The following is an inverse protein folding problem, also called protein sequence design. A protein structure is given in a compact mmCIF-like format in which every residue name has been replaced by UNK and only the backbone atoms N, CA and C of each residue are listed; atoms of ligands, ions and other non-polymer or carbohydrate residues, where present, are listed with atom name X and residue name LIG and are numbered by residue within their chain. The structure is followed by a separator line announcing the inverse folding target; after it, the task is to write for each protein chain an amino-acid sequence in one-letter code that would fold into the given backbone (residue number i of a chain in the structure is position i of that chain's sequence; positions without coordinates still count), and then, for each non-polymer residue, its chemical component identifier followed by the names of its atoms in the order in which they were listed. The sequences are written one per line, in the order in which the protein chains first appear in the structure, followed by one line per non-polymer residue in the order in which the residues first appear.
data_IF_459552630720
#
_entry.id   IF_459552630720
#
_cell.length_a   1.000
_cell.length_b   1.000
_cell.length_c   1.000
_cell.angle_alpha   90.00
_cell.angle_beta   90.00
_cell.angle_gamma   90.00
#
_symmetry.space_group_name_H-M   'P 1'
#
loop_
_entity.id
_entity.type
_entity.pdbx_description
1 polymer ?
#
# COMPACT_ATOMS: atom_id res chain seq x y z
N UNK A 1 2.66 22.34 -1.14
CA UNK A 1 2.92 21.39 -2.34
C UNK A 1 2.73 20.10 -1.41
N UNK A 2 1.76 19.30 -1.84
CA UNK A 2 1.93 18.13 -1.38
C UNK A 2 3.24 16.84 -1.87
N UNK A 3 3.97 16.59 -1.41
CA UNK A 3 4.79 15.21 -1.65
C UNK A 3 4.58 14.67 -2.20
N UNK A 4 4.88 14.29 -4.39
CA UNK A 4 5.03 12.88 -4.67
C UNK A 4 6.23 12.21 -3.99
N UNK A 5 5.48 10.65 -4.21
CA UNK A 5 5.86 9.44 -3.38
C UNK A 5 6.84 8.82 -4.30
N UNK A 6 7.87 8.36 -4.03
CA UNK A 6 8.76 7.46 -4.22
C UNK A 6 8.54 6.11 -4.07
N UNK A 7 7.86 5.29 -4.24
CA UNK A 7 7.51 3.59 -3.65
C UNK A 7 8.81 2.59 -3.83
N UNK A 8 8.84 1.72 -3.51
CA UNK A 8 9.43 0.87 -3.27
C UNK A 8 8.73 -0.15 -3.55
N UNK A 9 8.97 -1.76 -4.04
CA UNK A 9 8.29 -2.95 -3.55
C UNK A 9 8.32 -2.94 -2.19
N UNK A 10 7.68 -4.27 -1.76
CA UNK A 10 7.82 -4.76 -0.17
C UNK A 10 7.34 -6.34 0.13
N UNK A 11 8.92 -6.88 -0.75
CA UNK A 11 9.55 -8.20 -0.47
C UNK A 11 9.74 -9.07 0.84
N UNK A 12 9.60 -10.04 1.26
CA UNK A 12 9.86 -10.39 2.70
C UNK A 12 10.61 -9.69 3.85
N UNK A 13 9.40 -8.78 3.97
CA UNK A 13 9.81 -7.64 4.71
C UNK A 13 10.43 -6.28 5.11
N UNK A 14 11.22 -6.34 3.84
CA UNK A 14 12.09 -5.82 3.32
C UNK A 14 11.52 -4.40 2.48
N UNK A 15 11.87 -3.22 2.15
CA UNK A 15 12.19 -2.13 1.05
C UNK A 15 13.22 -2.74 -0.19
N UNK A 16 12.51 -3.62 -1.38
CA UNK A 16 13.43 -3.52 -2.68
C UNK A 16 12.92 -2.73 -3.18
N UNK A 17 14.30 -1.73 -3.75
CA UNK A 17 14.14 -0.78 -4.70
C UNK A 17 14.31 -1.28 -5.80
N UNK A 18 13.52 -0.31 -6.81
CA UNK A 18 13.81 -0.65 -8.51
C UNK A 18 13.67 0.94 -8.91
N UNK A 19 13.55 0.74 -10.69
CA UNK A 19 13.56 2.09 -11.51
C UNK A 19 12.65 2.42 -11.35
N UNK A 20 12.22 3.84 -11.14
CA UNK A 20 10.85 4.60 -11.08
C UNK A 20 10.53 4.51 -12.03
N UNK A 21 9.82 4.29 -13.30
CA UNK A 21 9.33 3.94 -14.53
C UNK A 21 7.50 4.49 -14.78
N UNK A 22 6.77 3.91 -13.59
CA UNK A 22 5.18 4.41 -13.33
C UNK A 22 5.12 5.55 -12.60
N UNK A 23 4.11 6.05 -12.94
CA UNK A 23 4.03 7.35 -12.20
C UNK A 23 1.93 7.19 -11.96
N UNK A 24 1.73 7.62 -11.48
CA UNK A 24 0.02 7.86 -11.02
C UNK A 24 0.31 9.60 -10.73
N UNK A 25 -0.80 9.66 -11.96
CA UNK A 25 -0.88 11.39 -11.84
C UNK A 25 -2.28 11.04 -11.19
N UNK A 26 -2.66 12.88 -10.70
CA UNK A 26 -3.77 13.45 -10.00
C UNK A 26 -4.89 13.77 -11.04
N UNK A 27 -6.00 12.59 -10.82
CA UNK A 27 -7.25 12.70 -12.56
C UNK A 27 -8.33 14.20 -12.13
N UNK A 28 -7.68 15.19 -11.33
CA UNK A 28 -8.27 16.03 -11.24
C UNK A 28 -7.68 17.40 -11.61
N UNK A 29 -6.18 17.17 -11.42
CA UNK A 29 -4.78 17.93 -11.68
C UNK A 29 -4.06 16.94 -12.58
N UNK A 30 -4.15 16.72 -13.41
CA UNK A 30 -2.74 15.88 -14.51
C UNK A 30 -0.99 16.23 -14.67
N UNK A 31 -1.45 17.39 -13.93
CA UNK A 31 -0.15 17.92 -14.33
C UNK A 31 0.78 17.50 -12.71
N UNK A 32 -0.23 17.30 -11.59
CA UNK A 32 0.47 16.77 -10.36
C UNK A 32 0.81 15.05 -10.51
N UNK A 33 2.34 14.48 -10.29
CA UNK A 33 2.62 13.45 -9.83
C UNK A 33 2.59 12.72 -8.14
N UNK A 34 1.25 12.15 -7.86
CA UNK A 34 0.62 11.44 -6.19
C UNK A 34 1.91 10.75 -6.25
N UNK A 35 2.64 9.94 -7.17
CA UNK A 35 3.59 8.99 -6.73
C UNK A 35 4.04 8.59 -7.84
N UNK A 36 5.51 7.74 -8.00
CA UNK A 36 6.43 7.28 -8.48
C UNK A 36 6.61 5.59 -8.38
N UNK A 37 6.38 4.48 -8.95
CA UNK A 37 6.31 3.32 -8.46
C UNK A 37 7.22 2.62 -9.45
N UNK A 38 8.02 1.40 -9.05
CA UNK A 38 9.28 0.66 -9.62
C UNK A 38 8.38 -0.09 -10.73
N UNK A 39 9.00 -0.35 -11.54
CA UNK A 39 8.56 -1.31 -12.49
C UNK A 39 8.34 -2.53 -11.77
N UNK A 40 7.60 -3.63 -12.00
CA UNK A 40 8.21 -4.98 -10.94
C UNK A 40 7.80 -6.26 -12.83
N UNK A 41 9.30 -7.05 -12.65
CA UNK A 41 9.42 -8.19 -13.15
C UNK A 41 9.52 -8.95 -13.18
N UNK A 42 9.74 -10.02 -13.73
CA UNK A 42 9.73 -11.60 -13.13
C UNK A 42 10.40 -11.70 -12.09
N UNK A 43 11.57 -11.41 -11.95
CA UNK A 43 12.45 -11.55 -10.79
C UNK A 43 11.77 -10.88 -9.14
N UNK A 44 11.22 -10.12 -9.36
CA UNK A 44 10.37 -9.60 -8.39
C UNK A 44 9.03 -10.39 -7.94
N UNK A 45 8.87 -10.34 -8.97
CA UNK A 45 7.52 -11.56 -8.90
C UNK A 45 7.83 -13.19 -8.06
N UNK A 46 8.81 -13.60 -8.76
CA UNK A 46 9.60 -14.60 -8.00
C UNK A 46 9.93 -14.66 -6.33
N UNK A 47 10.79 -13.75 -6.34
CA UNK A 47 10.93 -13.59 -5.36
C UNK A 47 9.95 -12.78 -4.15
N UNK A 48 8.45 -12.33 -4.65
CA UNK A 48 7.71 -12.02 -3.69
C UNK A 48 7.12 -13.50 -3.67
N UNK A 49 7.07 -13.96 -4.89
CA UNK A 49 6.37 -15.80 -4.46
C UNK A 49 7.12 -16.51 -3.49
N UNK A 50 8.63 -16.54 -3.40
CA UNK A 50 9.08 -17.65 -3.00
C UNK A 50 9.17 -17.08 -1.48
N UNK A 51 8.86 -15.83 -0.92
CA UNK A 51 9.11 -15.84 0.17
C UNK A 51 7.51 -15.87 0.79
N UNK A 52 6.72 -15.58 0.26
CA UNK A 52 4.92 -15.75 0.82
C UNK A 52 4.85 -17.42 0.55
N UNK A 53 5.72 -18.63 -0.20
CA UNK A 53 5.42 -19.71 -0.17
C UNK A 53 6.48 -20.21 1.50
N UNK A 54 7.82 -19.33 2.14
CA UNK A 54 8.38 -19.54 2.56
C UNK A 54 7.81 -19.38 4.15
N UNK A 55 7.19 -18.02 4.15
CA UNK A 55 5.75 -18.06 4.98
C UNK A 55 4.99 -18.66 5.62
N UNK A 56 4.18 -19.17 4.15
CA UNK A 56 2.91 -19.99 4.79
C UNK A 56 2.83 -20.74 5.66
N UNK A 57 3.70 -22.09 5.97
CA UNK A 57 3.43 -22.89 7.01
C UNK A 57 3.33 -22.29 8.28
N UNK A 58 3.96 -21.48 8.85
CA UNK A 58 3.94 -20.81 10.03
C UNK A 58 3.02 -19.45 10.16
N UNK A 59 2.32 -19.02 9.08
CA UNK A 59 1.14 -18.73 8.66
C UNK A 59 -0.29 -18.87 8.88
N UNK A 60 -0.61 -20.43 8.33
CA UNK A 60 -1.56 -21.46 8.32
C UNK A 60 -1.71 -22.33 9.62
N UNK A 61 -0.43 -22.23 10.24
CA UNK A 61 -0.59 -23.24 11.34
C UNK A 61 -1.05 -21.84 12.84
N UNK A 62 -0.74 -20.33 12.55
CA UNK A 62 -1.08 -19.84 13.61
C UNK A 62 -2.75 -19.42 13.56
N UNK A 63 -2.94 -19.62 14.73
CA UNK A 63 -4.61 -19.43 15.15
C UNK A 63 -4.97 -18.59 14.82
N UNK A 64 -6.90 -18.65 14.76
CA UNK A 64 -7.43 -17.37 14.10
C UNK A 64 -7.72 -16.34 15.17
N UNK A 65 -7.49 -16.14 16.36
CA UNK A 65 -7.22 -15.16 17.26
C UNK A 65 -5.65 -14.31 16.93
N UNK A 66 -4.71 -15.07 16.48
CA UNK A 66 -3.20 -14.48 16.46
C UNK A 66 -3.31 -13.70 15.25
N UNK A 67 -4.35 -14.15 14.09
CA UNK A 67 -4.61 -13.61 12.62
C UNK A 67 -5.85 -12.55 13.11
N UNK A 68 -6.54 -12.58 13.65
CA UNK A 68 -7.20 -11.64 14.22
C UNK A 68 -6.69 -10.66 14.68
N UNK A 69 -5.76 -10.40 16.02
CA UNK A 69 -4.98 -9.26 16.47
C UNK A 69 -4.01 -8.69 15.62
N UNK A 70 -3.90 -9.32 14.81
CA UNK A 70 -3.30 -8.48 13.63
C UNK A 70 -3.96 -7.73 12.70
N UNK A 71 -4.72 -7.82 12.28
CA UNK A 71 -6.03 -7.27 11.37
C UNK A 71 -6.63 -6.39 12.33
N UNK A 72 -7.06 -6.56 13.84
CA UNK A 72 -7.39 -5.52 14.98
C UNK A 72 -6.36 -4.16 14.93
N UNK A 73 -5.03 -4.45 14.97
CA UNK A 73 -3.69 -3.38 15.15
C UNK A 73 -3.88 -2.93 13.73
N UNK A 74 -3.79 -3.55 12.79
CA UNK A 74 -3.51 -2.99 11.21
C UNK A 74 -5.09 -1.83 11.42
N UNK A 75 -6.50 -2.38 11.35
CA UNK A 75 -7.44 -1.18 11.67
C UNK A 75 -7.53 -0.08 12.47
N UNK A 76 -6.72 -0.18 13.18
CA UNK A 76 -7.11 0.71 14.77
C UNK A 76 -5.64 1.37 13.78
N UNK A 77 -4.67 1.32 13.26
CA UNK A 77 -3.28 2.39 12.54
C UNK A 77 -4.27 2.93 11.41
N UNK A 78 -4.91 2.11 10.45
CA UNK A 78 -5.88 3.03 9.94
C UNK A 78 -6.93 3.95 10.76
N UNK A 79 -7.93 3.22 10.85
CA UNK A 79 -8.27 4.84 12.04
C UNK A 79 -7.77 5.91 12.49
N UNK A 80 -6.56 5.16 13.15
CA UNK A 80 -5.72 6.61 13.53
C UNK A 80 -5.50 7.71 12.18
N UNK A 81 -4.75 7.01 11.28
CA UNK A 81 -4.75 7.85 9.75
C UNK A 81 -5.42 7.91 8.98
N UNK A 82 -6.74 7.95 9.00
CA UNK A 82 -7.92 8.00 8.01
C UNK A 82 -8.02 9.24 7.88
N UNK A 83 -7.35 10.80 7.86
CA UNK A 83 -7.37 11.64 7.66
C UNK A 83 -6.39 11.94 6.20
N UNK A 84 -4.99 11.33 6.53
CA UNK A 84 -3.93 10.72 5.93
C UNK A 84 -3.87 10.51 4.85
N UNK A 85 -4.71 9.08 5.12
CA UNK A 85 -4.60 8.15 3.98
C UNK A 85 -6.00 8.46 2.95
N UNK A 86 -7.17 8.90 3.62
CA UNK A 86 -8.07 9.75 3.24
C UNK A 86 -7.77 10.72 2.19
N UNK A 87 -7.10 11.54 2.78
CA UNK A 87 -6.66 12.63 1.69
C UNK A 87 -5.67 12.10 0.36
N UNK A 88 -4.97 10.67 0.85
CA UNK A 88 -4.10 10.28 -0.71
C UNK A 88 -5.07 9.66 -1.43
N UNK A 89 -5.84 8.90 -1.03
CA UNK A 89 -6.69 8.04 -1.89
C UNK A 89 -7.75 9.50 -3.15
N UNK A 90 -8.30 10.67 -2.26
CA UNK A 90 -8.63 11.51 -2.73
C UNK A 90 -7.63 11.94 -4.03
N UNK A 91 -7.04 12.11 -3.14
CA UNK A 91 -5.58 12.90 -4.79
C UNK A 91 -5.25 11.77 -5.67
N UNK A 92 -5.30 10.28 -5.21
CA UNK A 92 -5.33 9.48 -6.50
C UNK A 92 -5.90 8.84 -7.23
N UNK A 93 -6.96 8.84 -6.92
CA UNK A 93 -9.06 8.40 -7.24
C UNK A 93 -9.51 9.59 -8.02
N UNK A 94 -9.34 11.27 -7.41
CA UNK A 94 -9.93 12.10 -7.75
C UNK A 94 -11.75 12.14 -7.05
N UNK A 95 -11.62 11.07 -6.08
CA UNK A 95 -12.64 11.13 -5.12
C UNK A 95 -12.78 12.17 -3.63
N UNK A 96 -14.09 12.82 -3.69
CA UNK A 96 -14.13 13.68 -2.59
C UNK A 96 -13.37 13.44 -1.02
N UNK A 97 -12.89 14.08 -0.52
CA UNK A 97 -12.60 13.85 0.89
C UNK A 97 -13.39 13.43 1.63
N UNK A 98 -14.83 13.61 1.75
CA UNK A 98 -15.31 12.56 2.29
C UNK A 98 -15.38 11.27 1.99
N UNK A 99 -15.22 11.05 0.78
CA UNK A 99 -15.29 9.58 0.73
C UNK A 99 -14.24 8.87 0.49
N UNK A 100 -12.97 9.51 0.28
CA UNK A 100 -11.54 8.60 0.88
C UNK A 100 -11.68 8.78 2.24
N UNK A 101 -12.23 10.08 2.98
CA UNK A 101 -11.62 9.30 4.39
C UNK A 101 -12.53 8.17 4.73
N UNK A 102 -14.06 8.33 4.95
CA UNK A 102 -15.03 6.92 4.80
C UNK A 102 -14.95 5.80 4.47
N UNK A 103 -13.77 5.80 3.21
CA UNK A 103 -13.31 4.86 2.66
C UNK A 103 -11.99 3.82 3.26
N UNK A 104 -11.09 4.96 4.02
CA UNK A 104 -10.56 4.62 4.69
C UNK A 104 -11.10 3.72 6.22
N UNK A 105 -11.88 3.81 6.46
CA UNK A 105 -12.60 3.63 7.65
C UNK A 105 -14.00 3.16 7.74
N UNK A 106 -13.88 1.80 6.41
CA UNK A 106 -14.98 0.84 6.09
C UNK A 106 -14.27 -0.78 6.07
#
# INVERSE_FOLDING_TARGET
MTDTLDLTHWINGERVAGELKGESHNPSDTREIVARTPDGGAAEVDAAVEAAKAAFPAWSDASPEVRSDILDKASNILMERRESVGRLLSREEGKTLPEGIGETMR
#
